data_IF_668222262603
#
_entry.id   IF_668222262603
#
_cell.length_a   1.000
_cell.length_b   1.000
_cell.length_c   1.000
_cell.angle_alpha   90.00
_cell.angle_beta   90.00
_cell.angle_gamma   90.00
#
_symmetry.space_group_name_H-M   'P 1'
#
loop_
_entity.id
_entity.type
_entity.pdbx_description
1 polymer ?
#
# COMPACT_ATOMS: atom_id res chain seq x y z
N UNK A 1 -34.16 -0.48 -0.43
CA UNK A 1 -33.32 0.11 -0.16
C UNK A 1 -31.87 0.45 -1.44
N UNK A 2 -31.70 1.75 -1.81
CA UNK A 2 -31.47 1.76 -2.47
C UNK A 2 -30.05 2.09 -1.95
N UNK A 3 -28.88 1.59 -2.84
CA UNK A 3 -27.67 1.78 -2.31
C UNK A 3 -27.13 3.32 -3.37
N UNK A 4 -26.40 4.14 -2.35
CA UNK A 4 -25.79 5.24 -2.20
C UNK A 4 -25.19 5.36 -3.85
N UNK A 5 -25.80 5.65 -4.86
CA UNK A 5 -24.51 6.06 -5.70
C UNK A 5 -24.55 7.45 -5.82
N UNK A 6 -23.19 7.50 -4.96
CA UNK A 6 -22.38 8.21 -5.21
C UNK A 6 -20.65 7.87 -5.13
N UNK A 7 -20.10 8.41 -6.14
CA UNK A 7 -20.05 9.27 -6.96
C UNK A 7 -19.16 8.91 -8.31
N UNK A 8 -19.33 9.38 -9.53
CA UNK A 8 -18.41 9.34 -10.49
C UNK A 8 -17.11 9.73 -9.93
N UNK A 9 -15.96 8.60 -10.71
CA UNK A 9 -14.21 8.88 -10.50
C UNK A 9 -13.93 8.35 -11.79
N UNK A 10 -14.61 8.79 -12.67
CA UNK A 10 -13.65 8.37 -14.26
C UNK A 10 -11.96 8.46 -14.16
N UNK A 11 -11.41 9.58 -13.20
CA UNK A 11 -10.05 9.98 -13.46
C UNK A 11 -9.36 10.40 -12.30
N UNK A 12 -10.17 9.78 -11.20
CA UNK A 12 -8.82 9.76 -9.88
C UNK A 12 -8.39 9.15 -9.23
N UNK A 13 -7.01 9.55 -9.13
CA UNK A 13 -5.98 8.09 -8.81
C UNK A 13 -6.58 7.22 -7.14
N UNK A 14 -6.41 5.88 -7.34
CA UNK A 14 -7.20 5.47 -5.99
C UNK A 14 -6.09 5.62 -4.96
N UNK A 15 -6.72 5.44 -3.69
CA UNK A 15 -6.35 5.59 -2.64
C UNK A 15 -4.88 5.04 -2.44
N UNK A 16 -3.93 5.94 -1.82
CA UNK A 16 -2.42 5.19 -1.79
C UNK A 16 -2.18 6.31 -0.97
N UNK A 17 -0.95 4.81 -0.11
CA UNK A 17 -0.22 5.46 1.23
C UNK A 17 1.38 5.04 0.31
N UNK A 18 1.89 6.14 0.48
CA UNK A 18 3.88 5.92 0.61
C UNK A 18 4.54 6.52 1.49
N UNK A 19 5.81 5.64 1.64
CA UNK A 19 6.70 6.00 2.78
C UNK A 19 8.24 5.65 1.97
N UNK A 20 9.07 6.33 2.37
CA UNK A 20 10.78 6.34 2.23
C UNK A 20 10.95 5.13 4.10
N UNK A 21 11.97 4.63 3.77
CA UNK A 21 12.99 4.46 4.87
C UNK A 21 13.21 5.64 6.28
N UNK A 22 13.45 7.04 5.43
CA UNK A 22 13.14 7.61 6.32
C UNK A 22 12.67 8.28 6.97
N UNK A 23 11.21 8.36 6.81
CA UNK A 23 9.66 8.65 6.68
C UNK A 23 9.22 9.68 6.21
N UNK A 24 9.94 9.98 5.20
CA UNK A 24 9.44 10.98 3.75
C UNK A 24 7.70 10.33 3.49
N UNK A 25 6.85 11.06 3.53
CA UNK A 25 5.59 10.22 3.55
C UNK A 25 4.98 11.04 2.05
N UNK A 26 3.93 10.84 1.13
CA UNK A 26 3.30 11.30 0.38
C UNK A 26 1.96 9.96 -0.22
N UNK A 27 0.65 10.93 0.29
CA UNK A 27 -0.37 10.44 0.31
C UNK A 27 -1.14 10.97 -0.41
N UNK A 28 -2.69 10.46 -0.88
CA UNK A 28 -4.08 11.32 -1.58
C UNK A 28 -4.99 11.16 -0.25
N UNK A 29 -4.77 10.52 0.37
CA UNK A 29 -5.63 9.93 1.58
C UNK A 29 -5.18 10.86 3.06
N UNK A 30 -5.51 11.05 4.23
CA UNK A 30 -5.25 11.69 5.31
C UNK A 30 -4.92 10.60 6.64
N UNK A 31 -4.31 10.69 7.34
CA UNK A 31 -3.38 10.10 8.33
C UNK A 31 -4.63 9.69 9.66
N UNK A 32 -5.62 10.33 9.19
CA UNK A 32 -6.57 9.50 10.40
C UNK A 32 -7.77 8.99 9.33
N UNK A 33 -7.61 8.79 8.44
CA UNK A 33 -8.33 8.05 7.11
C UNK A 33 -8.21 6.45 7.29
N UNK A 34 -9.29 5.98 7.31
CA UNK A 34 -8.81 4.16 7.25
C UNK A 34 -9.99 3.69 6.31
N UNK A 35 -10.00 2.76 5.51
CA UNK A 35 -10.08 2.20 4.49
C UNK A 35 -10.13 0.71 4.87
N UNK A 36 -12.24 0.77 4.89
CA UNK A 36 -11.81 -1.08 5.00
C UNK A 36 -12.04 -1.98 3.61
N UNK A 37 -10.72 -2.75 3.51
CA UNK A 37 -10.99 -3.54 2.44
C UNK A 37 -11.41 -5.29 2.44
N UNK A 38 -11.75 -5.66 3.49
CA UNK A 38 -12.57 -6.69 3.95
C UNK A 38 -13.71 -6.52 4.34
N UNK A 39 -15.09 -6.81 4.12
CA UNK A 39 -16.26 -6.73 5.30
C UNK A 39 -17.13 -8.05 4.70
N UNK A 40 -17.84 -8.21 5.37
CA UNK A 40 -19.01 -9.22 5.56
C UNK A 40 -20.18 -8.80 5.94
N UNK A 41 -21.46 -9.39 5.68
CA UNK A 41 -23.06 -8.77 5.97
C UNK A 41 -23.31 -10.20 5.99
N UNK A 42 -24.06 -10.59 7.30
CA UNK A 42 -24.86 -11.38 7.44
C UNK A 42 -26.25 -11.10 8.10
N UNK A 43 -27.19 -12.09 7.74
CA UNK A 43 -28.42 -11.20 8.38
C UNK A 43 -28.59 -11.94 10.08
N UNK A 44 -29.25 -10.54 10.27
CA UNK A 44 -29.84 -10.12 11.61
C UNK A 44 -28.10 -9.88 12.71
N UNK A 45 -27.31 -9.61 11.86
CA UNK A 45 -25.93 -9.19 12.49
C UNK A 45 -25.26 -8.19 12.24
N UNK A 46 -24.64 -7.03 13.08
CA UNK A 46 -23.99 -6.03 12.39
C UNK A 46 -22.86 -6.28 11.39
N UNK A 47 -22.43 -5.29 10.98
CA UNK A 47 -21.58 -5.03 9.38
C UNK A 47 -20.22 -5.51 10.18
N UNK A 48 -19.15 -6.48 10.06
CA UNK A 48 -18.46 -6.91 10.24
C UNK A 48 -16.86 -6.21 9.71
N UNK A 49 -16.11 -5.56 9.30
CA UNK A 49 -14.84 -5.20 8.87
C UNK A 49 -13.55 -5.61 9.42
N UNK A 50 -13.57 -7.41 9.23
CA UNK A 50 -11.94 -7.56 9.58
C UNK A 50 -10.81 -6.76 9.58
N UNK A 51 -10.60 -6.34 8.32
CA UNK A 51 -9.14 -6.09 7.82
C UNK A 51 -9.42 -4.35 7.29
N UNK A 52 -8.17 -3.48 7.43
CA UNK A 52 -8.50 -2.57 7.20
C UNK A 52 -6.95 -1.90 6.47
N UNK A 53 -7.09 -1.11 5.86
CA UNK A 53 -5.57 0.02 5.13
C UNK A 53 -5.94 1.41 6.16
N UNK A 54 -5.30 1.81 7.05
CA UNK A 54 -4.78 2.83 7.62
C UNK A 54 -3.15 3.38 7.48
N UNK A 55 -3.04 4.79 7.56
CA UNK A 55 -1.71 5.36 7.64
C UNK A 55 -1.31 5.24 8.90
N UNK A 56 -1.64 4.81 9.99
CA UNK A 56 -1.08 4.46 11.44
C UNK A 56 -0.23 3.26 11.27
N UNK A 57 -1.19 2.32 11.04
CA UNK A 57 -0.52 0.61 10.73
C UNK A 57 0.22 0.44 9.67
N UNK A 58 0.19 1.36 8.90
CA UNK A 58 1.67 1.21 7.55
C UNK A 58 2.56 1.83 8.07
N UNK A 59 2.57 3.11 8.64
CA UNK A 59 3.88 3.65 9.42
C UNK A 59 4.78 2.62 10.22
N UNK A 60 3.48 2.26 11.24
CA UNK A 60 4.52 1.11 12.38
C UNK A 60 4.89 0.01 11.01
N UNK A 61 4.05 -0.74 10.64
CA UNK A 61 4.45 -1.73 10.05
C UNK A 61 5.84 -1.65 8.68
N UNK A 62 6.03 -0.26 8.18
CA UNK A 62 6.79 0.35 7.55
C UNK A 62 8.79 -0.14 8.20
N UNK A 63 8.33 -0.44 9.33
CA UNK A 63 10.03 -0.80 10.10
C UNK A 63 10.40 -2.07 9.91
N UNK A 64 9.50 -2.96 10.29
CA UNK A 64 9.64 -4.16 9.81
C UNK A 64 9.87 -4.19 7.84
N UNK A 65 9.11 -4.28 7.10
CA UNK A 65 8.86 -4.09 6.07
C UNK A 65 10.84 -3.58 5.28
N UNK A 66 10.78 -2.60 5.92
CA UNK A 66 12.49 -2.08 5.32
C UNK A 66 13.30 -3.11 6.08
N UNK A 67 13.32 -3.94 7.57
CA UNK A 67 14.32 -4.48 8.19
C UNK A 67 14.67 -5.87 7.68
N UNK A 68 13.06 -6.18 6.40
CA UNK A 68 13.75 -7.48 5.34
C UNK A 68 14.41 -7.53 4.61
N UNK A 69 14.58 -6.21 3.66
CA UNK A 69 15.69 -5.61 2.97
C UNK A 69 17.47 -6.09 3.77
N UNK A 70 17.61 -5.36 5.28
CA UNK A 70 19.07 -5.74 5.82
C UNK A 70 19.01 -6.71 6.84
N UNK A 71 18.32 -7.74 7.76
CA UNK A 71 17.87 -8.50 8.47
C UNK A 71 17.72 -9.62 7.87
N UNK A 72 16.93 -9.78 6.71
CA UNK A 72 16.68 -10.53 6.38
C UNK A 72 17.50 -11.21 4.80
N UNK A 73 17.38 -10.55 4.12
CA UNK A 73 17.73 -11.04 2.44
C UNK A 73 19.55 -10.67 2.35
N UNK A 74 19.68 -9.28 2.57
CA UNK A 74 20.83 -8.90 2.63
C UNK A 74 21.87 -10.18 3.80
N UNK A 75 21.97 -10.36 4.79
CA UNK A 75 22.44 -11.72 5.90
C UNK A 75 22.57 -12.96 5.00
N UNK A 76 22.06 -13.14 3.50
CA UNK A 76 22.23 -14.68 3.00
C UNK A 76 23.59 -14.45 2.16
N UNK A 77 24.22 -13.05 2.32
CA UNK A 77 24.86 -13.05 0.93
C UNK A 77 26.39 -12.59 2.27
N UNK A 78 27.87 -12.71 1.53
CA UNK A 78 29.31 -12.40 2.17
C UNK A 78 29.18 -11.16 2.29
N UNK A 79 30.02 -10.57 3.13
CA UNK A 79 30.41 -8.81 3.13
C UNK A 79 31.11 -8.56 1.87
N UNK A 80 30.91 -7.21 1.48
CA UNK A 80 30.94 -7.01 0.41
C UNK A 80 30.70 -7.60 -1.23
N UNK A 81 30.06 -8.34 -0.59
CA UNK A 81 29.10 -8.89 -2.27
C UNK A 81 28.71 -7.79 -2.79
N UNK A 82 28.47 -8.02 -4.37
CA UNK A 82 27.85 -6.47 -5.05
C UNK A 82 26.56 -6.86 -4.73
N UNK A 83 25.56 -7.73 -4.60
CA UNK A 83 24.20 -8.38 -3.78
C UNK A 83 23.97 -7.47 -2.40
N UNK A 84 24.71 -7.05 -1.66
CA UNK A 84 24.52 -6.58 -0.25
C UNK A 84 24.80 -5.17 -0.72
N UNK A 85 25.32 -4.82 -1.63
CA UNK A 85 25.43 -2.93 -1.92
C UNK A 85 23.84 -2.62 -2.82
N UNK A 86 23.46 -3.65 -3.46
CA UNK A 86 22.26 -3.81 -4.43
C UNK A 86 21.25 -3.27 -3.31
N UNK A 87 21.01 -4.43 -2.24
CA UNK A 87 19.84 -4.42 -1.11
C UNK A 87 20.40 -3.35 -0.07
N UNK A 88 21.22 -2.60 0.04
CA UNK A 88 21.30 -1.40 0.43
C UNK A 88 20.84 -0.42 -0.52
N UNK A 89 21.07 -0.04 -1.45
CA UNK A 89 20.83 0.65 -2.62
C UNK A 89 19.38 0.64 -2.59
N UNK A 90 18.55 -0.62 -2.70
CA UNK A 90 16.80 -0.44 -2.87
C UNK A 90 16.52 -0.03 -1.18
N UNK A 91 17.04 -0.52 -0.22
CA UNK A 91 16.63 -0.44 0.58
C UNK A 91 16.38 1.32 1.59
N UNK A 92 17.17 2.06 0.73
CA UNK A 92 17.43 3.35 0.55
C UNK A 92 16.59 3.71 0.08
N UNK A 93 17.08 3.74 -1.64
CA UNK A 93 16.42 4.81 -2.76
C UNK A 93 14.79 4.85 -2.64
N UNK A 94 14.07 3.46 -2.30
CA UNK A 94 12.59 3.31 -3.00
C UNK A 94 11.73 3.56 -1.49
N UNK A 95 10.54 3.87 -2.35
CA UNK A 95 9.36 3.65 -1.41
C UNK A 95 8.73 2.49 -1.07
N UNK A 96 8.10 2.19 -0.01
CA UNK A 96 7.02 1.71 -0.29
C UNK A 96 5.61 1.68 0.01
N UNK A 97 4.87 1.59 -1.08
CA UNK A 97 3.66 1.94 -1.14
C UNK A 97 2.80 1.12 -1.40
N UNK A 98 0.74 1.41 -0.62
CA UNK A 98 0.07 0.63 -0.34
C UNK A 98 -0.91 1.61 -1.34
N UNK A 99 -1.67 0.83 -2.23
CA UNK A 99 -2.84 1.14 -3.21
C UNK A 99 -3.54 0.27 -2.75
N UNK A 100 -5.11 0.90 -2.83
CA UNK A 100 -6.49 0.35 -2.54
C UNK A 100 -6.99 0.74 -3.99
N UNK A 101 -7.68 -0.32 -4.97
CA UNK A 101 -8.84 0.20 -5.46
C UNK A 101 -10.00 -0.12 -4.94
N UNK A 102 -10.91 1.26 -4.85
CA UNK A 102 -12.60 0.57 -4.30
C UNK A 102 -13.23 0.64 -5.27
N UNK A 103 -13.33 0.62 -6.49
CA UNK A 103 -14.07 -0.64 -7.50
C UNK A 103 -14.14 -2.05 -7.44
N UNK A 104 -14.34 -2.42 -6.16
CA UNK A 104 -14.48 -3.87 -6.28
C UNK A 104 -15.46 -4.58 -6.77
N UNK A 105 -16.01 -4.36 -7.98
CA UNK A 105 -16.92 -4.65 -8.68
C UNK A 105 -16.07 -4.43 -10.06
N UNK A 106 -15.50 -3.67 -10.46
CA UNK A 106 -15.39 -3.15 -11.99
C UNK A 106 -13.76 -3.16 -12.05
N UNK A 107 -12.78 -2.81 -10.43
CA UNK A 107 -12.02 -2.24 -10.56
C UNK A 107 -10.62 -2.98 -11.44
N UNK A 108 -9.54 -2.39 -11.95
CA UNK A 108 -8.14 -2.49 -12.84
C UNK A 108 -7.43 -1.86 -12.50
N UNK A 109 -6.89 -2.38 -11.09
CA UNK A 109 -5.64 -1.82 -10.12
C UNK A 109 -4.31 -1.48 -11.36
N UNK A 110 -4.08 -1.99 -12.52
CA UNK A 110 -3.04 -2.15 -13.41
C UNK A 110 -3.04 -0.86 -14.23
N UNK A 111 -3.94 -0.51 -14.36
CA UNK A 111 -4.51 0.69 -14.88
C UNK A 111 -3.70 1.73 -14.30
N UNK A 112 -2.98 1.93 -13.56
CA UNK A 112 -2.14 3.22 -13.34
C UNK A 112 -1.13 2.99 -12.95
N UNK A 113 -0.75 1.11 -13.70
CA UNK A 113 0.65 1.49 -14.11
C UNK A 113 0.79 1.40 -15.57
N UNK A 114 -0.18 1.19 -16.43
CA UNK A 114 -0.23 1.94 -17.86
C UNK A 114 1.08 2.47 -18.39
N UNK A 115 0.92 3.67 -17.81
CA UNK A 115 1.18 5.28 -18.08
C UNK A 115 2.71 4.97 -17.70
N UNK A 116 3.30 4.23 -16.50
CA UNK A 116 4.57 4.22 -15.92
C UNK A 116 5.46 3.14 -17.11
N UNK A 117 4.89 2.14 -17.60
CA UNK A 117 5.56 0.92 -18.40
C UNK A 117 5.79 1.60 -19.89
N UNK A 118 5.59 3.34 -20.50
CA UNK A 118 6.00 3.27 -21.91
C UNK A 118 7.15 3.95 -21.76
N UNK A 119 8.16 3.68 -21.58
CA UNK A 119 9.76 4.01 -21.62
C UNK A 119 10.06 2.48 -22.16
#
# INVERSE_FOLDING_TARGET
MHWLRNANCSHSLPPWLSVNKDGTWFSNVNQTDVNAVTWEVFPAKEVIQPTIVDAASFLVWKVEAFETWSRGWRKLYPEGDPSTKLLEEVQRNYFLVSLVDNDYINGDMFVVFKDIRND
#
